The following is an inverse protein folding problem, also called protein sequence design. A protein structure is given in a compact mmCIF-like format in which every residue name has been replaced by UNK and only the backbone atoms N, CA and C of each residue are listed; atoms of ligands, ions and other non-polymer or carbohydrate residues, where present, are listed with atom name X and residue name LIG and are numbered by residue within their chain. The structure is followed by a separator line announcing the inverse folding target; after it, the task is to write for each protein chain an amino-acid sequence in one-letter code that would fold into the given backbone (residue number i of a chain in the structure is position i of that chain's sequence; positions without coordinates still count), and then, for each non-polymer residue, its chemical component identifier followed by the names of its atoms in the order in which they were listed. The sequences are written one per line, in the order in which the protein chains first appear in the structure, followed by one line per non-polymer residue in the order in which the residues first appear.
data_IF_741107958652
#
_entry.id   IF_741107958652
#
_cell.length_a   1.000
_cell.length_b   1.000
_cell.length_c   1.000
_cell.angle_alpha   90.00
_cell.angle_beta   90.00
_cell.angle_gamma   90.00
#
_symmetry.space_group_name_H-M   'P 1'
#
loop_
_entity.id
_entity.type
_entity.pdbx_description
1 polymer ?
#
# COMPACT_ATOMS: atom_id res chain seq x y z
N UNK A 1 -70.74 -0.42 36.33
CA UNK A 1 -69.67 -1.48 36.54
C UNK A 1 -68.75 -1.37 34.94
N UNK A 2 -68.40 0.19 34.52
CA UNK A 2 -67.56 0.15 33.41
C UNK A 2 -67.46 1.53 33.95
N UNK A 3 -65.56 1.78 34.39
CA UNK A 3 -65.00 2.83 34.34
C UNK A 3 -63.48 2.62 34.32
N UNK A 4 -63.37 1.12 34.58
CA UNK A 4 -62.01 0.59 34.50
C UNK A 4 -61.59 -0.02 33.28
N UNK A 5 -62.35 0.38 31.98
CA UNK A 5 -61.74 -0.29 30.52
C UNK A 5 -61.19 0.36 29.67
N UNK A 6 -60.85 2.43 29.73
CA UNK A 6 -60.74 3.00 29.15
C UNK A 6 -59.41 3.41 29.72
N UNK A 7 -58.65 3.01 30.69
CA UNK A 7 -56.91 3.30 30.92
C UNK A 7 -56.31 2.17 30.49
N UNK A 8 -56.44 1.41 30.19
CA UNK A 8 -55.34 0.02 29.38
C UNK A 8 -55.58 0.19 28.14
N UNK A 9 -56.15 0.92 27.38
CA UNK A 9 -55.92 1.22 25.62
C UNK A 9 -55.05 2.45 25.76
N UNK A 10 -54.59 3.20 26.29
CA UNK A 10 -54.11 4.79 26.22
C UNK A 10 -53.05 4.75 26.64
N UNK A 11 -52.45 3.38 27.89
CA UNK A 11 -50.88 3.28 27.47
C UNK A 11 -50.27 2.33 26.75
N UNK A 12 -50.78 1.49 25.77
CA UNK A 12 -50.29 1.14 25.03
C UNK A 12 -49.64 1.39 23.58
N UNK A 13 -49.82 2.58 23.20
CA UNK A 13 -49.74 3.74 21.76
C UNK A 13 -47.95 4.10 22.13
N UNK A 14 -47.69 3.97 23.54
CA UNK A 14 -46.41 4.88 23.53
C UNK A 14 -45.20 3.88 22.92
N UNK A 15 -45.65 2.42 23.33
CA UNK A 15 -44.41 1.57 23.11
C UNK A 15 -44.41 0.70 21.72
N UNK A 16 -45.33 0.73 21.06
CA UNK A 16 -45.28 0.58 19.55
C UNK A 16 -44.72 1.28 18.37
N UNK A 17 -44.37 2.50 18.55
CA UNK A 17 -43.87 3.88 18.12
C UNK A 17 -42.06 3.66 18.23
N UNK A 18 -41.73 3.34 19.47
CA UNK A 18 -40.22 2.86 19.71
C UNK A 18 -39.53 1.95 18.88
N UNK A 19 -40.02 0.88 18.97
CA UNK A 19 -39.66 -0.16 17.68
C UNK A 19 -39.41 -0.08 15.94
N UNK A 20 -40.43 1.26 15.85
CA UNK A 20 -40.15 1.52 14.25
C UNK A 20 -38.63 2.43 14.29
N UNK A 21 -38.64 3.23 15.08
CA UNK A 21 -37.49 4.00 15.19
C UNK A 21 -36.01 3.47 15.83
N UNK A 22 -36.36 2.20 16.04
CA UNK A 22 -35.25 1.48 16.75
C UNK A 22 -34.65 0.45 15.51
N UNK A 23 -35.49 -0.12 15.04
CA UNK A 23 -35.82 -1.24 13.76
C UNK A 23 -34.76 0.18 12.81
N UNK A 24 -35.17 0.64 12.32
CA UNK A 24 -34.33 1.55 11.07
C UNK A 24 -32.85 2.43 10.98
N UNK A 25 -32.65 2.73 12.70
CA UNK A 25 -31.29 3.04 12.92
C UNK A 25 -31.05 2.15 12.69
N UNK A 26 -31.20 0.94 13.15
CA UNK A 26 -29.82 -0.36 13.34
C UNK A 26 -29.99 -0.91 11.76
N UNK A 27 -30.70 -1.02 11.07
CA UNK A 27 -30.99 -1.07 9.30
C UNK A 27 -30.07 -0.16 8.69
N UNK A 28 -30.09 1.30 9.21
CA UNK A 28 -29.26 2.10 8.87
C UNK A 28 -27.83 1.80 9.21
N UNK A 29 -27.36 1.78 10.29
CA UNK A 29 -25.81 1.66 10.54
C UNK A 29 -25.34 0.13 9.86
N UNK A 30 -26.45 -1.21 9.41
CA UNK A 30 -25.66 -2.45 9.15
C UNK A 30 -25.65 -1.54 7.92
N UNK A 31 -26.33 -1.36 6.80
CA UNK A 31 -25.90 -0.79 5.34
C UNK A 31 -24.76 0.24 5.47
N UNK A 32 -24.72 1.14 6.48
CA UNK A 32 -22.96 2.07 6.57
C UNK A 32 -21.83 1.23 6.54
N UNK A 33 -22.34 0.17 8.02
CA UNK A 33 -21.30 -0.77 7.92
C UNK A 33 -20.70 -1.87 6.39
N UNK A 34 -21.79 -2.65 5.93
CA UNK A 34 -21.16 -2.82 4.36
C UNK A 34 -20.89 -2.01 3.49
N UNK A 35 -21.18 -0.60 3.56
CA UNK A 35 -20.60 0.30 2.56
C UNK A 35 -19.23 0.73 3.05
N UNK A 36 -19.07 0.68 4.10
CA UNK A 36 -17.19 1.14 4.55
C UNK A 36 -16.65 -0.09 4.07
N UNK A 37 -16.82 -1.47 4.76
CA UNK A 37 -16.39 -3.03 4.68
C UNK A 37 -15.82 -2.46 2.63
N UNK A 38 -17.08 -2.62 2.20
CA UNK A 38 -16.68 -2.59 0.62
C UNK A 38 -15.64 -1.44 0.16
N UNK A 39 -16.12 -0.83 0.52
CA UNK A 39 -14.99 0.73 0.42
C UNK A 39 -13.59 0.34 0.90
N UNK A 40 -13.13 -0.11 2.17
CA UNK A 40 -12.26 -1.08 2.36
C UNK A 40 -11.51 -1.87 1.26
N UNK A 41 -12.47 -2.85 1.04
CA UNK A 41 -12.19 -4.01 0.22
C UNK A 41 -11.73 -3.26 -1.10
N UNK A 42 -12.43 -1.72 -1.96
CA UNK A 42 -11.77 -1.89 -3.32
C UNK A 42 -10.15 -1.10 -2.63
N UNK A 43 -9.96 -0.28 -2.16
CA UNK A 43 -8.70 -0.34 -1.38
C UNK A 43 -7.73 -0.85 -1.50
N UNK A 44 -7.95 -1.84 -0.38
CA UNK A 44 -7.45 -2.97 -0.80
C UNK A 44 -6.76 -4.10 -2.42
N UNK A 45 -8.30 -4.04 -3.05
CA UNK A 45 -8.09 -4.76 -4.02
C UNK A 45 -7.01 -3.33 -4.88
N UNK A 46 -6.63 -1.93 -4.61
CA UNK A 46 -6.30 -1.46 -5.81
C UNK A 46 -4.55 -1.76 -4.74
N UNK A 47 -4.67 -1.63 -4.05
CA UNK A 47 -3.27 -1.85 -2.87
C UNK A 47 -2.20 -3.31 -3.17
N UNK A 48 -3.37 -4.23 -3.55
CA UNK A 48 -2.97 -5.68 -3.65
C UNK A 48 -2.19 -5.38 -5.65
N UNK A 49 -3.13 -5.00 -6.22
CA UNK A 49 -2.76 -5.04 -7.65
C UNK A 49 -1.70 -4.22 -8.18
N UNK A 50 -1.50 -3.11 -7.21
CA UNK A 50 -0.09 -1.98 -7.31
C UNK A 50 1.15 -2.62 -6.68
N UNK A 51 1.04 -3.39 -5.89
CA UNK A 51 2.35 -4.82 -5.54
C UNK A 51 2.42 -5.27 -6.41
N UNK A 52 1.34 -6.19 -6.90
CA UNK A 52 1.25 -7.02 -8.24
C UNK A 52 1.91 -6.47 -9.32
N UNK A 53 1.53 -5.33 -10.06
CA UNK A 53 2.16 -4.32 -10.99
C UNK A 53 3.30 -4.01 -11.14
N UNK A 54 4.00 -3.73 -9.89
CA UNK A 54 5.59 -3.73 -9.39
C UNK A 54 5.88 -4.65 -9.65
N UNK A 55 5.59 -5.84 -9.44
CA UNK A 55 6.22 -7.48 -9.38
C UNK A 55 6.43 -8.07 -10.79
N UNK A 56 5.46 -7.54 -11.78
CA UNK A 56 5.41 -7.70 -13.34
C UNK A 56 5.70 -6.92 -14.06
N UNK A 57 5.61 -5.97 -13.90
CA UNK A 57 6.11 -4.52 -14.86
C UNK A 57 7.09 -3.71 -14.33
N UNK A 58 7.61 -3.97 -13.38
CA UNK A 58 9.03 -3.16 -12.59
C UNK A 58 9.04 -1.55 -13.40
N UNK A 59 7.81 -1.07 -13.29
CA UNK A 59 7.44 0.42 -12.74
C UNK A 59 6.29 0.73 -11.55
N UNK A 60 5.89 1.77 -11.82
CA UNK A 60 5.13 2.50 -10.49
C UNK A 60 4.00 2.79 -11.65
N UNK A 61 3.01 2.22 -11.42
CA UNK A 61 1.95 2.35 -12.05
C UNK A 61 0.95 3.34 -11.88
N UNK A 62 0.23 3.69 -13.01
CA UNK A 62 -1.12 5.24 -12.79
C UNK A 62 -2.30 4.53 -12.92
N UNK A 63 -3.29 4.69 -12.50
CA UNK A 63 -4.38 4.50 -11.91
C UNK A 63 -5.04 3.80 -13.39
N UNK A 64 -5.29 4.36 -14.41
CA UNK A 64 -5.78 3.99 -15.66
C UNK A 64 -4.59 2.59 -16.36
N UNK A 65 -3.67 2.49 -15.83
CA UNK A 65 -3.00 0.80 -15.95
C UNK A 65 -3.32 0.12 -15.01
N UNK A 66 -3.92 0.47 -13.71
CA UNK A 66 -4.41 -0.78 -13.11
C UNK A 66 -6.04 -1.20 -13.87
N UNK A 67 -6.45 0.17 -14.10
CA UNK A 67 -7.80 -0.09 -14.45
C UNK A 67 -7.68 -1.32 -16.17
N UNK A 68 -7.20 -2.04 -16.15
CA UNK A 68 -6.54 -3.15 -16.86
C UNK A 68 -7.44 -4.93 -16.96
N UNK A 69 -7.68 -5.32 -17.53
CA UNK A 69 -8.37 -6.47 -17.45
C UNK A 69 -7.51 -7.46 -16.46
N UNK A 70 -6.21 -7.14 -16.83
CA UNK A 70 -4.72 -7.75 -16.12
C UNK A 70 -5.07 -7.68 -14.90
N UNK A 71 -5.28 -6.54 -13.88
CA UNK A 71 -5.35 -6.05 -12.50
C UNK A 71 -6.72 -5.95 -12.07
N UNK A 72 -7.77 -4.96 -12.46
CA UNK A 72 -8.58 -4.44 -11.46
C UNK A 72 -9.99 -4.60 -12.39
N UNK A 73 -9.96 -5.11 -13.76
CA UNK A 73 -10.79 -4.62 -14.14
C UNK A 73 -11.54 -4.02 -15.34
N UNK A 74 -11.18 -3.53 -16.44
CA UNK A 74 -11.63 -2.63 -17.42
C UNK A 74 -13.20 -2.26 -16.39
N UNK A 75 -13.77 -2.73 -16.38
CA UNK A 75 -15.27 -2.57 -15.60
C UNK A 75 -15.17 -1.82 -13.88
N UNK A 76 -13.73 -1.28 -13.59
CA UNK A 76 -13.65 -0.78 -12.35
C UNK A 76 -13.65 0.31 -12.18
N UNK A 77 -14.46 1.36 -11.10
CA UNK A 77 -14.86 2.80 -11.17
C UNK A 77 -13.85 2.87 -9.67
N UNK A 78 -13.73 4.09 -10.40
CA UNK A 78 -12.92 4.93 -9.01
C UNK A 78 -13.11 6.03 -8.32
N UNK A 79 -14.79 5.99 -8.80
CA UNK A 79 -15.81 6.30 -7.33
C UNK A 79 -16.44 5.70 -7.04
N UNK A 80 -16.80 5.68 -5.69
CA UNK A 80 -16.95 4.78 -4.31
C UNK A 80 -17.99 4.77 -4.64
N UNK A 81 -19.23 4.12 -3.91
CA UNK A 81 -20.44 4.30 -3.48
C UNK A 81 -21.14 5.40 -3.07
N UNK A 82 -20.28 5.98 -2.25
CA UNK A 82 -20.67 7.62 -1.76
C UNK A 82 -20.48 8.81 -2.85
N UNK A 83 -19.75 8.51 -3.64
CA UNK A 83 -19.57 9.34 -4.95
C UNK A 83 -18.20 10.18 -4.59
N UNK A 84 -16.97 9.50 -4.20
CA UNK A 84 -15.85 10.05 -3.52
C UNK A 84 -14.80 9.35 -4.94
N UNK A 85 -13.78 9.74 -5.67
CA UNK A 85 -13.16 9.65 -6.39
C UNK A 85 -11.62 9.16 -5.24
N UNK A 86 -11.38 7.71 -5.33
CA UNK A 86 -10.35 6.73 -4.71
C UNK A 86 -8.92 6.72 -5.43
N UNK A 87 -9.12 7.71 -6.29
CA UNK A 87 -7.58 7.66 -7.41
C UNK A 87 -6.25 7.38 -6.27
N UNK A 88 -5.29 7.78 -7.09
CA UNK A 88 -3.81 8.53 -6.71
C UNK A 88 -3.84 9.38 -5.47
N UNK A 89 -3.30 9.51 -4.57
CA UNK A 89 -3.26 10.95 -4.21
C UNK A 89 -1.71 11.37 -4.54
N UNK A 90 -1.07 10.12 -4.79
CA UNK A 90 0.44 10.08 -4.54
C UNK A 90 1.22 8.50 -4.64
N UNK A 91 1.01 8.31 -6.33
CA UNK A 91 1.43 6.96 -6.54
C UNK A 91 2.87 6.64 -5.67
N UNK A 92 3.93 7.60 -5.92
CA UNK A 92 5.54 7.86 -4.91
C UNK A 92 5.75 7.72 -3.79
N UNK A 93 4.09 7.78 -3.22
CA UNK A 93 4.23 8.18 -1.49
C UNK A 93 3.17 6.91 -1.14
N UNK A 94 3.05 6.03 -2.47
CA UNK A 94 2.45 5.09 -2.02
C UNK A 94 0.65 5.44 -1.44
N UNK A 95 0.45 6.35 -2.05
CA UNK A 95 -1.22 6.97 -1.80
C UNK A 95 -2.22 6.99 -1.91
N UNK A 96 -3.45 6.78 -1.54
CA UNK A 96 -4.86 7.14 -1.86
C UNK A 96 -5.28 8.13 -1.92
N UNK A 97 -6.49 8.64 -2.34
CA UNK A 97 -7.33 9.80 -1.57
C UNK A 97 -7.62 9.14 -0.40
N UNK A 98 -8.23 9.53 0.51
CA UNK A 98 -8.98 9.38 1.46
C UNK A 98 -10.23 9.61 0.98
N UNK A 99 -11.32 8.53 1.56
CA UNK A 99 -12.73 8.22 0.60
C UNK A 99 -13.81 8.82 1.48
N UNK A 100 -13.75 9.26 2.52
CA UNK A 100 -14.72 9.88 3.64
C UNK A 100 -14.79 11.04 3.73
N UNK A 101 -14.72 12.20 2.98
CA UNK A 101 -14.79 13.21 2.83
C UNK A 101 -15.29 14.07 3.24
N UNK A 102 -16.61 13.57 2.58
CA UNK A 102 -18.06 14.57 2.78
C UNK A 102 -18.90 14.79 4.16
N UNK A 103 -18.81 16.19 4.42
CA UNK A 103 -19.52 16.54 5.51
C UNK A 103 -20.50 15.90 6.15
N UNK A 104 -21.44 15.06 5.48
CA UNK A 104 -22.70 14.27 5.70
C UNK A 104 -21.90 12.65 6.54
N UNK A 105 -20.81 12.23 6.41
CA UNK A 105 -20.62 11.32 6.74
C UNK A 105 -19.33 11.83 7.78
N UNK A 106 -18.76 12.91 7.90
CA UNK A 106 -17.94 13.59 8.51
C UNK A 106 -18.74 14.39 9.61
N UNK A 107 -19.85 14.67 9.61
CA UNK A 107 -20.43 15.85 11.13
C UNK A 107 -20.52 15.24 12.46
N UNK A 108 -19.47 16.19 12.71
CA UNK A 108 -18.73 16.88 13.67
C UNK A 108 -19.16 15.74 15.32
N UNK A 109 -18.29 15.02 16.01
CA UNK A 109 -17.63 15.44 17.19
C UNK A 109 -18.64 16.56 17.51
N UNK A 110 -19.77 15.80 18.63
CA UNK A 110 -20.11 16.95 19.86
C UNK A 110 -19.58 16.95 21.05
N UNK A 111 -18.72 18.00 21.04
CA UNK A 111 -17.82 18.22 22.18
C UNK A 111 -18.52 17.99 23.97
N UNK A 112 -19.68 17.70 23.56
CA UNK A 112 -20.65 17.31 24.95
C UNK A 112 -21.16 15.68 24.59
N UNK A 113 -21.29 15.34 23.76
CA UNK A 113 -22.00 14.08 23.86
C UNK A 113 -20.81 13.45 22.84
N UNK A 114 -20.29 12.69 23.92
CA UNK A 114 -19.06 11.51 22.95
C UNK A 114 -19.46 10.50 22.30
N UNK A 115 -20.38 10.99 21.17
CA UNK A 115 -19.38 10.00 19.46
C UNK A 115 -18.96 10.22 18.72
N UNK A 116 -17.88 9.98 19.14
CA UNK A 116 -16.74 10.20 17.70
C UNK A 116 -17.83 9.36 16.71
N UNK A 117 -17.52 10.17 15.40
CA UNK A 117 -18.23 9.45 14.21
C UNK A 117 -18.07 8.07 13.82
N UNK A 118 -19.18 7.06 14.08
CA UNK A 118 -18.84 6.03 13.87
C UNK A 118 -18.60 5.42 12.48
N UNK A 119 -19.24 5.91 11.12
CA UNK A 119 -18.40 5.67 10.21
C UNK A 119 -16.81 5.83 10.26
N UNK A 120 -16.25 7.27 10.34
CA UNK A 120 -14.79 7.57 10.70
C UNK A 120 -14.45 6.13 11.26
N UNK A 121 -14.78 5.92 12.59
CA UNK A 121 -13.95 4.90 13.15
C UNK A 121 -14.07 3.60 12.53
N UNK A 122 -15.14 3.37 11.95
CA UNK A 122 -15.16 2.08 11.35
C UNK A 122 -14.47 2.09 10.17
N UNK A 123 -14.28 3.33 9.38
CA UNK A 123 -13.35 3.28 8.24
C UNK A 123 -11.82 3.12 8.60
N UNK A 124 -11.81 3.77 9.46
CA UNK A 124 -10.14 3.70 10.01
C UNK A 124 -9.79 2.80 10.94
N UNK A 125 -10.62 1.67 10.83
CA UNK A 125 -10.19 0.66 11.87
C UNK A 125 -9.18 -0.27 10.98
N UNK A 126 -8.05 -1.02 11.98
CA UNK A 126 -7.12 -1.31 10.64
C UNK A 126 -7.73 -3.06 10.68
N UNK A 127 -8.81 -3.09 11.71
CA UNK A 127 -9.44 -4.84 11.39
C UNK A 127 -9.59 -5.49 10.15
N UNK A 128 -9.75 -4.52 9.41
CA UNK A 128 -10.16 -4.84 7.70
C UNK A 128 -9.23 -4.31 6.47
N UNK A 129 -7.87 -3.97 7.49
CA UNK A 129 -6.82 -3.38 5.92
C UNK A 129 -5.66 -4.34 6.51
N UNK A 130 -5.03 -5.11 5.39
CA UNK A 130 -4.46 -5.91 5.47
C UNK A 130 -3.48 -5.19 4.53
N UNK A 131 -3.61 -4.52 3.06
CA UNK A 131 -2.61 -4.12 1.87
C UNK A 131 -2.47 -2.36 2.31
N UNK A 132 -3.32 -2.17 3.14
CA UNK A 132 -3.39 -0.35 3.50
C UNK A 132 -3.48 0.00 5.07
N UNK A 133 -3.42 1.16 5.05
CA UNK A 133 -3.58 1.56 6.60
C UNK A 133 -4.72 3.31 6.23
N UNK A 134 -5.32 3.34 7.26
CA UNK A 134 -6.18 5.15 6.94
C UNK A 134 -5.13 5.91 8.31
N UNK A 135 -5.00 6.72 7.48
CA UNK A 135 -4.34 8.37 7.95
C UNK A 135 -6.13 9.52 7.85
N UNK A 136 -6.38 9.77 9.44
CA UNK A 136 -7.48 10.57 9.17
C UNK A 136 -6.58 12.08 9.97
N UNK A 137 -6.46 13.03 9.15
CA UNK A 137 -6.00 14.49 9.61
C UNK A 137 -7.03 15.36 10.71
N UNK A 138 -7.16 14.83 11.69
CA UNK A 138 -8.70 15.79 12.74
C UNK A 138 -8.62 17.06 12.57
N UNK A 139 -7.58 17.92 12.02
CA UNK A 139 -7.44 19.39 11.72
C UNK A 139 -7.50 19.62 10.45
N UNK A 140 -7.02 18.91 9.03
CA UNK A 140 -7.19 19.06 7.80
C UNK A 140 -7.77 17.85 7.05
N UNK A 141 -8.90 17.83 6.65
CA UNK A 141 -9.38 16.81 6.30
C UNK A 141 -8.61 16.54 4.68
N UNK A 142 -7.99 17.82 4.16
CA UNK A 142 -6.96 17.63 2.49
C UNK A 142 -5.85 16.34 3.06
N UNK A 143 -5.16 16.65 4.24
CA UNK A 143 -3.98 15.95 4.60
C UNK A 143 -4.17 14.40 4.57
N UNK A 144 -5.78 14.08 5.07
CA UNK A 144 -5.79 12.56 5.40
C UNK A 144 -5.89 11.36 3.94
N UNK A 145 -5.37 10.27 4.19
CA UNK A 145 -5.30 9.61 2.97
C UNK A 145 -4.97 8.20 3.52
N UNK A 146 -4.98 7.20 2.11
CA UNK A 146 -4.85 5.60 2.52
C UNK A 146 -3.62 5.44 2.02
N UNK A 147 -2.80 4.88 3.27
CA UNK A 147 -1.27 4.49 2.59
C UNK A 147 -1.08 3.06 2.01
N UNK A 148 -0.45 2.76 1.29
CA UNK A 148 -0.45 1.07 1.18
C UNK A 148 1.24 0.17 2.09
N UNK A 149 0.55 -0.73 2.17
CA UNK A 149 1.58 -1.74 2.72
C UNK A 149 1.93 -2.71 1.94
N UNK A 150 3.06 -2.22 1.09
CA UNK A 150 3.47 -3.59 0.39
C UNK A 150 3.82 -4.67 1.12
N UNK A 151 3.92 -5.47 0.84
CA UNK A 151 4.27 -6.91 1.82
C UNK A 151 5.29 -7.76 1.40
N UNK A 152 5.53 -8.42 0.56
CA UNK A 152 6.71 -8.59 -0.16
C UNK A 152 7.73 -7.89 0.19
N UNK A 153 9.37 -8.44 0.22
CA UNK A 153 10.63 -7.56 0.26
C UNK A 153 10.76 -7.25 -1.45
N UNK A 154 10.33 -8.01 -1.69
CA UNK A 154 10.89 -7.83 -3.44
C UNK A 154 9.81 -6.55 -4.16
N UNK A 155 8.77 -6.53 -3.45
CA UNK A 155 7.77 -5.34 -4.02
C UNK A 155 8.62 -3.99 -3.85
N UNK A 156 8.78 -3.94 -2.28
CA UNK A 156 9.38 -3.15 -1.71
C UNK A 156 10.63 -2.41 -2.53
N UNK A 157 11.52 -3.73 -2.84
CA UNK A 157 12.84 -3.22 -2.90
C UNK A 157 12.56 -2.48 -4.54
N UNK A 158 12.08 -2.97 -5.52
CA UNK A 158 11.39 -2.51 -6.46
C UNK A 158 10.88 -1.30 -6.43
N UNK A 159 9.84 -0.96 -5.59
CA UNK A 159 9.43 0.50 -5.24
C UNK A 159 10.65 1.29 -4.46
N UNK A 160 11.49 0.92 -4.07
CA UNK A 160 12.42 1.85 -3.64
C UNK A 160 13.57 1.87 -4.62
N UNK A 161 13.99 1.38 -5.08
CA UNK A 161 14.92 1.74 -6.64
C UNK A 161 13.80 2.52 -7.49
N UNK A 162 12.88 2.04 -8.20
CA UNK A 162 12.04 3.04 -8.72
C UNK A 162 11.49 4.71 -8.39
N UNK A 163 11.38 4.54 -6.93
CA UNK A 163 11.20 5.57 -6.53
C UNK A 163 12.30 6.31 -6.02
N UNK A 164 13.87 6.39 -5.91
CA UNK A 164 14.90 6.85 -5.97
C UNK A 164 15.16 7.72 -7.35
N UNK A 165 14.51 7.66 -8.57
CA UNK A 165 14.31 7.81 -10.00
C UNK A 165 14.61 7.21 -10.73
N UNK A 166 15.06 6.02 -10.53
CA UNK A 166 15.99 4.73 -11.12
C UNK A 166 15.12 3.90 -11.89
N UNK A 167 15.42 3.19 -13.34
CA UNK A 167 14.57 2.43 -13.96
C UNK A 167 14.85 0.92 -14.08
N UNK A 168 14.32 0.49 -14.19
CA UNK A 168 14.29 -1.05 -14.01
C UNK A 168 14.06 -1.82 -15.34
N UNK A 169 14.89 -2.29 -16.34
CA UNK A 169 14.29 -3.14 -17.28
C UNK A 169 14.03 -4.53 -17.07
N UNK A 170 13.10 -4.86 -17.75
CA UNK A 170 12.03 -6.35 -17.88
C UNK A 170 12.98 -7.46 -18.23
N UNK A 171 14.21 -6.94 -18.99
CA UNK A 171 14.90 -8.39 -19.67
C UNK A 171 16.26 -7.73 -19.61
N UNK A 172 17.30 -8.61 -19.14
CA UNK A 172 18.60 -8.15 -19.29
C UNK A 172 19.34 -8.29 -20.19
N UNK A 173 20.31 -7.38 -20.76
CA UNK A 173 20.95 -7.07 -21.86
C UNK A 173 22.22 -6.16 -21.77
N UNK A 174 23.48 -6.68 -22.45
CA UNK A 174 24.67 -6.64 -21.96
C UNK A 174 24.38 -4.84 -22.40
N UNK A 175 24.55 -4.62 -23.44
CA UNK A 175 24.11 -3.19 -23.82
C UNK A 175 23.46 -1.85 -22.21
N UNK A 176 22.59 -2.30 -21.60
CA UNK A 176 22.26 -1.65 -20.34
C UNK A 176 23.48 -0.94 -19.38
N UNK A 177 23.44 -0.29 -18.93
CA UNK A 177 24.16 1.52 -18.70
C UNK A 177 23.68 2.16 -17.53
N UNK A 178 24.11 2.60 -16.47
CA UNK A 178 23.36 3.10 -15.35
C UNK A 178 21.86 2.99 -15.32
N UNK A 179 21.68 1.38 -15.39
CA UNK A 179 20.37 1.30 -14.89
C UNK A 179 20.28 -0.16 -14.25
N UNK A 180 19.25 -0.60 -13.63
CA UNK A 180 18.97 -1.70 -12.92
C UNK A 180 17.98 -2.72 -13.94
N UNK A 181 18.19 -4.00 -13.98
CA UNK A 181 17.30 -5.11 -14.61
C UNK A 181 17.16 -6.51 -13.44
N UNK A 182 15.69 -6.49 -13.95
CA UNK A 182 15.29 -7.77 -13.31
C UNK A 182 16.31 -9.37 -14.34
N UNK A 183 16.92 -9.59 -13.41
CA UNK A 183 17.58 -10.86 -13.64
C UNK A 183 16.87 -12.23 -13.97
N UNK A 184 16.17 -12.18 -12.75
CA UNK A 184 14.91 -13.67 -12.31
C UNK A 184 14.52 -13.11 -11.42
N UNK A 185 13.27 -14.39 -10.94
CA UNK A 185 12.18 -13.93 -9.86
C UNK A 185 12.82 -12.96 -8.46
N UNK A 186 13.96 -13.54 -8.10
CA UNK A 186 14.32 -13.34 -7.34
C UNK A 186 15.61 -12.79 -6.93
N UNK A 187 16.46 -12.02 -8.24
CA UNK A 187 17.73 -11.12 -8.18
C UNK A 187 17.06 -10.30 -9.36
N UNK A 188 18.08 -8.85 -9.05
CA UNK A 188 18.12 -7.62 -9.74
C UNK A 188 19.41 -7.57 -10.10
N UNK A 189 19.98 -6.43 -10.66
CA UNK A 189 21.07 -6.34 -11.55
C UNK A 189 21.26 -5.37 -11.53
N UNK A 190 22.47 -4.26 -11.37
CA UNK A 190 22.58 -3.20 -11.62
C UNK A 190 23.91 -3.21 -12.80
N UNK A 191 23.81 -2.40 -13.79
CA UNK A 191 24.76 -1.83 -14.28
C UNK A 191 25.67 -0.69 -14.76
N UNK A 192 26.82 -0.76 -14.10
CA UNK A 192 27.07 0.52 -14.20
C UNK A 192 27.91 0.86 -15.70
N UNK A 193 27.84 -0.21 -16.51
CA UNK A 193 28.61 -0.05 -17.82
C UNK A 193 28.02 -1.58 -18.48
N UNK A 194 28.41 -1.68 -19.92
CA UNK A 194 27.98 -2.74 -20.86
C UNK A 194 28.61 -3.86 -20.42
N UNK A 195 27.96 -4.72 -20.10
CA UNK A 195 28.58 -5.99 -19.54
C UNK A 195 28.99 -6.04 -18.53
N UNK A 196 28.75 -5.01 -17.68
CA UNK A 196 29.41 -4.51 -16.09
C UNK A 196 28.53 -4.38 -15.44
N UNK A 197 28.13 -5.51 -14.57
CA UNK A 197 27.01 -5.87 -13.28
C UNK A 197 27.19 -6.71 -11.81
N UNK A 198 26.27 -5.66 -11.06
CA UNK A 198 26.59 -6.02 -9.62
C UNK A 198 24.93 -7.05 -9.25
N UNK A 199 24.88 -8.17 -9.04
CA UNK A 199 23.53 -9.05 -9.15
C UNK A 199 22.92 -8.86 -7.38
N UNK A 200 22.17 -8.50 -6.87
CA UNK A 200 21.71 -8.53 -5.73
C UNK A 200 20.26 -9.40 -6.10
N UNK A 201 20.47 -9.93 -4.23
CA UNK A 201 18.88 -10.76 -3.86
C UNK A 201 17.94 -9.64 -3.68
N UNK A 202 16.75 -9.57 -4.26
CA UNK A 202 15.35 -8.36 -4.29
C UNK A 202 15.17 -8.44 -2.62
N UNK A 203 15.24 -9.80 -2.12
CA UNK A 203 14.36 -9.84 -0.86
C UNK A 203 15.19 -9.02 0.26
N UNK A 204 17.09 -9.42 -0.01
CA UNK A 204 17.80 -8.59 1.23
C UNK A 204 18.71 -7.17 0.34
N UNK A 205 17.90 -6.72 -0.54
CA UNK A 205 18.48 -6.02 -1.41
C UNK A 205 19.77 -5.17 -0.86
N UNK A 206 20.67 -4.82 -0.81
CA UNK A 206 21.65 -4.38 -0.04
C UNK A 206 22.03 -4.46 1.64
N UNK A 207 21.14 -5.40 1.72
CA UNK A 207 21.54 -6.22 3.38
C UNK A 207 22.28 -7.33 3.41
N UNK A 208 21.85 -8.22 1.77
CA UNK A 208 22.78 -9.57 1.61
C UNK A 208 24.47 -9.58 0.76
N UNK A 209 24.69 -10.89 0.55
CA UNK A 209 25.41 -10.79 0.19
C UNK A 209 25.40 -10.74 -1.81
N UNK A 210 26.62 -9.98 -2.66
CA UNK A 210 25.71 -9.88 -3.46
C UNK A 210 27.17 -10.53 -4.60
N UNK A 211 26.75 -10.74 -5.96
CA UNK A 211 27.73 -11.25 -6.85
C UNK A 211 28.07 -9.87 -7.78
N UNK A 212 29.09 -10.39 -8.29
CA UNK A 212 29.62 -8.72 -9.39
C UNK A 212 30.35 -9.78 -10.35
N UNK A 213 30.23 -9.57 -11.55
CA UNK A 213 30.49 -10.01 -12.85
C UNK A 213 32.23 -10.20 -12.64
N UNK A 214 33.05 -9.19 -12.56
CA UNK A 214 34.40 -9.17 -12.49
C UNK A 214 34.81 -8.07 -11.45
N UNK A 215 36.19 -8.38 -11.14
CA UNK A 215 37.08 -7.35 -10.26
C UNK A 215 37.09 -5.93 -10.74
N UNK A 216 37.29 -5.41 -11.84
CA UNK A 216 36.77 -4.25 -12.74
C UNK A 216 34.96 -3.46 -11.66
N UNK A 217 34.67 -4.26 -11.27
CA UNK A 217 33.55 -3.67 -10.29
C UNK A 217 33.89 -3.52 -9.13
N UNK A 218 34.50 -4.28 -8.19
CA UNK A 218 34.99 -4.27 -7.01
C UNK A 218 35.25 -2.21 -6.37
N UNK A 219 35.22 -1.48 -7.25
CA UNK A 219 35.30 0.18 -6.80
C UNK A 219 34.20 0.72 -6.96
N UNK A 220 32.86 0.12 -7.58
CA UNK A 220 31.81 0.42 -8.03
C UNK A 220 31.01 1.61 -6.89
N UNK A 221 30.42 2.81 -6.48
CA UNK A 221 29.64 3.43 -5.67
C UNK A 221 28.69 2.53 -5.21
N UNK A 222 27.93 1.86 -5.58
CA UNK A 222 27.17 1.07 -5.11
C UNK A 222 27.39 0.04 -4.44
N UNK A 223 28.16 -0.40 -4.52
CA UNK A 223 28.49 -1.14 -3.36
C UNK A 223 29.19 -0.75 -2.02
N UNK A 224 29.08 0.62 -1.75
CA UNK A 224 28.99 1.57 -0.49
C UNK A 224 27.88 1.37 -0.14
N UNK A 225 26.44 0.92 -0.46
CA UNK A 225 25.57 0.80 -0.02
C UNK A 225 25.17 -0.07 0.98
N UNK A 226 26.25 -1.45 0.51
CA UNK A 226 26.00 -2.41 1.30
C UNK A 226 26.40 -2.79 2.72
N UNK A 227 25.78 -3.30 3.80
CA UNK A 227 25.68 -2.96 4.89
C UNK A 227 27.63 -3.78 5.61
N UNK A 228 28.06 -3.26 6.26
CA UNK A 228 28.99 -3.76 7.10
C UNK A 228 28.93 -5.47 7.09
N UNK A 229 29.95 -6.17 7.15
CA UNK A 229 29.69 -8.16 6.77
C UNK A 229 29.41 -8.73 5.55
N UNK A 230 28.78 -7.97 4.27
CA UNK A 230 28.41 -8.35 3.71
C UNK A 230 28.87 -9.30 2.60
N UNK A 231 29.01 -10.15 2.06
CA UNK A 231 30.18 -10.81 0.92
C UNK A 231 29.93 -10.52 -0.35
N UNK A 232 31.06 -10.07 -0.74
CA UNK A 232 30.51 -9.81 -2.67
C UNK A 232 31.49 -10.82 -3.13
N UNK A 233 30.87 -11.50 -3.94
CA UNK A 233 31.48 -12.69 -4.57
C UNK A 233 31.64 -12.07 -6.28
N UNK A 234 33.02 -12.49 -6.43
CA UNK A 234 33.23 -12.35 -7.89
C UNK A 234 32.98 -13.85 -8.94
N UNK A 235 32.08 -13.39 -9.40
CA UNK A 235 31.65 -14.70 -10.24
C UNK A 235 33.15 -15.60 -10.80
N UNK A 236 32.92 -17.05 -10.47
CA UNK A 236 33.91 -17.65 -10.56
C UNK A 236 34.98 -17.70 -10.02
N UNK A 237 35.63 -16.71 -9.18
CA UNK A 237 36.61 -16.71 -8.51
C UNK A 237 36.46 -16.44 -7.26
N UNK A 238 36.88 -14.86 -6.85
CA UNK A 238 37.40 -14.73 -5.85
C UNK A 238 36.23 -14.02 -4.86
N UNK A 239 36.07 -14.03 -3.48
CA UNK A 239 35.24 -13.33 -2.47
C UNK A 239 35.81 -12.46 -1.57
N UNK A 240 35.12 -11.04 -1.38
CA UNK A 240 35.82 -10.12 -0.28
C UNK A 240 34.08 -9.57 0.49
N UNK A 241 35.10 -9.13 1.16
CA UNK A 241 34.05 -8.44 2.58
C UNK A 241 33.54 -7.26 2.70
N UNK A 242 32.65 -6.42 2.59
CA UNK A 242 32.73 -5.14 3.32
C UNK A 242 32.90 -4.66 4.68
N UNK A 243 33.77 -3.83 4.86
CA UNK A 243 34.35 -3.20 6.37
C UNK A 243 33.19 -2.30 6.21
N UNK A 244 33.49 -2.03 7.84
CA UNK A 244 33.91 -0.38 8.19
C UNK A 244 34.63 0.71 7.36
N UNK A 245 33.89 2.07 7.13
CA UNK A 245 34.43 2.75 6.25
C UNK A 245 34.65 2.35 4.81
N UNK A 246 33.14 2.02 4.58
CA UNK A 246 33.82 1.47 2.72
C UNK A 246 34.71 0.64 2.48
N UNK A 247 35.46 -0.05 3.49
CA UNK A 247 36.55 -0.76 2.53
C UNK A 247 35.99 -2.18 2.45
N UNK A 248 37.03 -2.73 1.28
CA UNK A 248 36.29 -3.38 0.97
C UNK A 248 38.02 -4.27 0.44
N UNK A 249 37.66 -5.67 1.31
CA UNK A 249 39.18 -7.00 1.71
C UNK A 249 38.63 -8.05 0.89
N UNK A 250 39.60 -8.65 0.39
CA UNK A 250 39.79 -10.00 0.04
C UNK A 250 40.17 -11.04 0.55
N UNK A 251 38.77 -11.69 0.34
CA UNK A 251 38.88 -12.92 1.97
C UNK A 251 39.62 -14.40 1.12
N UNK A 252 40.82 -14.84 1.38
CA UNK A 252 41.49 -16.20 0.75
C UNK A 252 40.13 -17.47 1.60
#
# INVERSE_FOLDING_TARGET
MIKNFFYSILLFIPLFAVDTLTVDNLTAQKQDTLYIQNMIEIEENIAKNFEKYLLTEYSIPTMEKLISDDYLGSNFSVINKMGENIDFKDSSLLQLKYAVTKDAYRKKRDLTVGIDNYIIQLYNRDLYRNYTYAYDDTTDNSKSYIEFKLKSAEAKTIFKILNSGSTIAKTCIDSLKNTYCNYDTNSIRWYNSASNWIEYDKKNFEDGNVTVVSSSVINDPKLDNLKVGVYIFIQNTSRYVKLIDNKILKVD
#
